data_IF_634419924599
#
_entry.id   IF_634419924599
#
_cell.length_a   1.000
_cell.length_b   1.000
_cell.length_c   1.000
_cell.angle_alpha   90.00
_cell.angle_beta   90.00
_cell.angle_gamma   90.00
#
_symmetry.space_group_name_H-M   'P 1'
#
loop_
_entity.id
_entity.type
_entity.pdbx_description
1 polymer ?
#
# COMPACT_ATOMS: atom_id res chain seq x y z
N UNK A 1 -2.44 -25.38 -20.25
CA UNK A 1 -1.08 -25.81 -21.44
C UNK A 1 -1.17 -26.93 -22.00
N UNK A 2 -0.38 -26.50 -23.27
CA UNK A 2 -0.87 -27.46 -24.02
C UNK A 2 -0.33 -29.15 -23.70
N UNK A 3 0.38 -29.66 -23.07
CA UNK A 3 0.96 -30.62 -22.45
C UNK A 3 0.63 -31.02 -21.33
N UNK A 4 -1.09 -30.58 -20.82
CA UNK A 4 -1.52 -30.95 -19.39
C UNK A 4 -1.04 -31.24 -18.36
N UNK A 5 0.27 -31.08 -18.64
CA UNK A 5 1.24 -31.27 -17.00
C UNK A 5 0.85 -29.74 -16.42
N UNK A 6 0.88 -29.87 -15.00
CA UNK A 6 0.58 -28.76 -14.02
C UNK A 6 2.34 -28.53 -13.99
N UNK A 7 2.65 -27.25 -13.79
CA UNK A 7 3.65 -26.42 -13.87
C UNK A 7 4.05 -26.74 -12.12
N UNK A 8 5.23 -27.04 -11.86
CA UNK A 8 6.32 -27.43 -10.35
C UNK A 8 6.13 -25.93 -9.76
N UNK A 9 5.88 -25.03 -10.77
CA UNK A 9 5.62 -23.78 -10.04
C UNK A 9 4.58 -23.44 -9.74
N UNK A 10 4.50 -22.22 -8.34
CA UNK A 10 3.28 -22.08 -7.56
C UNK A 10 2.38 -20.73 -8.37
N UNK A 11 1.46 -20.50 -8.67
CA UNK A 11 0.79 -19.61 -9.29
C UNK A 11 0.10 -18.83 -8.03
N UNK A 12 -0.20 -17.46 -8.30
CA UNK A 12 -1.35 -16.89 -7.21
C UNK A 12 -2.72 -17.06 -7.97
N UNK A 13 -3.61 -17.48 -7.58
CA UNK A 13 -5.13 -17.16 -8.11
C UNK A 13 -6.43 -16.00 -7.18
N UNK A 14 -6.05 -14.91 -8.15
CA UNK A 14 -7.27 -13.65 -6.99
C UNK A 14 -8.56 -14.09 -8.37
N UNK A 15 -9.90 -13.95 -7.13
CA UNK A 15 -11.13 -13.85 -7.40
C UNK A 15 -11.61 -12.97 -7.06
N UNK A 16 -12.61 -11.96 -7.53
CA UNK A 16 -13.33 -11.25 -7.00
C UNK A 16 -14.54 -10.52 -8.16
N UNK A 17 -15.12 -9.76 -7.06
CA UNK A 17 -16.55 -9.11 -7.92
C UNK A 17 -16.25 -7.79 -7.67
N UNK A 18 -15.33 -6.74 -8.21
CA UNK A 18 -15.28 -5.56 -8.36
C UNK A 18 -16.45 -4.98 -8.99
N UNK A 19 -17.15 -3.49 -9.04
CA UNK A 19 -17.20 -3.00 -9.97
C UNK A 19 -17.25 -3.09 -11.50
N UNK A 20 -18.11 -3.02 -12.21
CA UNK A 20 -17.69 -3.39 -13.45
C UNK A 20 -16.94 -1.84 -14.00
N UNK A 21 -17.27 -0.90 -13.79
CA UNK A 21 -17.03 0.60 -13.97
C UNK A 21 -15.24 0.71 -13.28
N UNK A 22 -14.63 -0.26 -12.73
CA UNK A 22 -13.26 -0.03 -11.96
C UNK A 22 -12.40 -0.54 -13.18
N UNK A 23 -11.69 0.33 -13.77
CA UNK A 23 -9.99 -0.34 -14.41
C UNK A 23 -10.23 -1.87 -14.03
N UNK A 24 -9.51 -2.64 -14.36
CA UNK A 24 -8.96 -3.99 -13.69
C UNK A 24 -7.57 -3.83 -13.77
N UNK A 25 -7.45 -4.65 -12.60
CA UNK A 25 -5.77 -4.72 -12.14
C UNK A 25 -4.68 -5.04 -13.10
N UNK A 26 -5.00 -6.17 -14.13
CA UNK A 26 -4.54 -6.65 -15.07
C UNK A 26 -3.56 -5.05 -16.33
N UNK A 27 -4.95 -4.51 -16.87
CA UNK A 27 -4.94 -3.09 -17.47
C UNK A 27 -3.96 -2.45 -16.39
N UNK A 28 -4.03 -2.16 -15.41
CA UNK A 28 -3.26 -1.18 -14.45
C UNK A 28 -2.26 -1.52 -14.51
N UNK A 29 -1.64 -3.01 -14.31
CA UNK A 29 0.00 -3.25 -14.46
C UNK A 29 0.44 -3.09 -15.97
N UNK A 30 -0.31 -3.73 -16.82
CA UNK A 30 0.14 -3.73 -18.17
C UNK A 30 0.15 -1.84 -18.27
N UNK A 31 -0.78 -0.93 -18.04
CA UNK A 31 -0.21 0.63 -18.23
C UNK A 31 1.11 1.01 -17.29
N UNK A 32 1.20 0.40 -16.47
CA UNK A 32 2.50 0.79 -15.55
C UNK A 32 3.50 0.02 -16.59
N UNK A 33 3.25 -0.95 -16.69
CA UNK A 33 4.88 -1.55 -17.77
C UNK A 33 5.31 -0.27 -18.87
N UNK A 34 4.01 -0.40 -19.60
CA UNK A 34 4.28 0.39 -20.45
C UNK A 34 4.97 2.13 -20.53
N UNK A 35 5.09 2.25 -18.83
CA UNK A 35 5.46 3.58 -18.74
C UNK A 35 6.49 4.01 -18.10
N UNK A 36 6.93 2.63 -17.14
CA UNK A 36 7.97 2.87 -16.46
C UNK A 36 9.24 1.54 -17.07
N UNK A 37 10.25 2.54 -16.96
CA UNK A 37 11.52 1.42 -16.74
C UNK A 37 11.82 -0.35 -17.17
N UNK A 38 12.45 -0.75 -17.87
CA UNK A 38 12.44 -2.55 -17.36
C UNK A 38 12.57 -2.98 -16.81
N UNK A 39 13.99 -2.16 -15.75
CA UNK A 39 14.51 -2.57 -14.70
C UNK A 39 13.46 -2.47 -13.61
N UNK A 40 12.11 -1.48 -13.41
CA UNK A 40 11.08 -1.90 -12.91
C UNK A 40 9.97 -2.79 -12.81
N UNK A 41 9.73 -3.51 -13.95
CA UNK A 41 9.13 -4.61 -14.55
C UNK A 41 9.26 -5.49 -13.63
N UNK A 42 10.01 -6.23 -12.91
CA UNK A 42 9.87 -7.43 -12.06
C UNK A 42 9.78 -7.04 -10.39
N UNK A 43 9.34 -5.28 -10.54
CA UNK A 43 8.46 -5.43 -9.18
C UNK A 43 7.13 -4.99 -9.25
N UNK A 44 6.53 -4.93 -10.27
CA UNK A 44 5.18 -5.36 -10.22
C UNK A 44 4.56 -6.74 -10.64
N UNK A 45 3.57 -6.81 -10.46
CA UNK A 45 3.09 -8.22 -10.33
C UNK A 45 3.13 -8.77 -11.97
N UNK A 46 3.14 -10.32 -11.98
CA UNK A 46 3.49 -10.77 -13.40
C UNK A 46 2.33 -11.88 -13.66
N UNK A 47 1.25 -11.11 -14.43
CA UNK A 47 -0.04 -11.13 -14.77
C UNK A 47 0.15 -12.55 -16.10
N UNK A 48 -0.04 -13.65 -16.07
CA UNK A 48 0.40 -14.77 -16.68
C UNK A 48 -1.30 -15.10 -17.15
N UNK A 49 -2.39 -14.67 -16.58
CA UNK A 49 -3.84 -14.91 -17.19
C UNK A 49 -4.70 -13.56 -16.42
N UNK A 50 -5.63 -13.66 -17.13
CA UNK A 50 -6.73 -12.74 -16.73
C UNK A 50 -7.94 -12.77 -17.60
N UNK A 51 -9.53 -12.83 -16.79
CA UNK A 51 -10.74 -13.12 -17.63
C UNK A 51 -11.46 -12.58 -16.53
N UNK A 52 -12.32 -12.09 -17.28
CA UNK A 52 -13.71 -11.55 -16.66
C UNK A 52 -15.09 -12.08 -17.08
N UNK A 53 -16.18 -12.32 -16.36
CA UNK A 53 -17.15 -12.71 -16.66
C UNK A 53 -18.43 -11.89 -16.16
N UNK A 54 -19.44 -11.80 -16.68
CA UNK A 54 -20.59 -10.93 -16.11
C UNK A 54 -21.31 -12.10 -15.06
N UNK A 55 -22.59 -11.23 -14.61
CA UNK A 55 -23.19 -12.24 -14.51
C UNK A 55 -24.31 -13.20 -14.93
N UNK A 56 -24.54 -12.83 -15.96
CA UNK A 56 -25.17 -13.51 -17.40
C UNK A 56 -24.06 -14.72 -18.19
N UNK A 57 -23.07 -14.10 -18.19
CA UNK A 57 -22.35 -15.62 -18.63
C UNK A 57 -22.29 -16.61 -17.78
N UNK A 58 -22.01 -16.12 -16.40
CA UNK A 58 -22.12 -17.23 -15.22
C UNK A 58 -23.46 -17.62 -15.24
N UNK A 59 -25.04 -17.06 -15.63
CA UNK A 59 -26.18 -17.93 -15.48
C UNK A 59 -26.47 -18.00 -13.59
N UNK A 60 -26.00 -16.90 -13.21
CA UNK A 60 -25.95 -16.68 -11.50
C UNK A 60 -27.82 -16.33 -11.71
N UNK A 61 -28.39 -16.90 -10.53
CA UNK A 61 -29.81 -17.56 -10.38
C UNK A 61 -30.59 -15.95 -10.10
N UNK A 62 -30.12 -14.77 -9.64
CA UNK A 62 -30.89 -13.46 -9.78
C UNK A 62 -30.95 -12.99 -11.14
N UNK A 63 -29.99 -12.98 -11.76
CA UNK A 63 -30.25 -13.03 -13.29
C UNK A 63 -32.03 -13.21 -14.24
N UNK A 64 -32.68 -14.02 -13.25
CA UNK A 64 -33.55 -14.72 -13.95
C UNK A 64 -35.04 -14.40 -12.86
N UNK A 65 -34.72 -14.11 -11.49
CA UNK A 65 -35.77 -13.40 -11.07
C UNK A 65 -36.96 -12.22 -11.83
N UNK A 66 -36.30 -11.75 -13.19
CA UNK A 66 -37.05 -10.16 -13.67
C UNK A 66 -37.36 -9.45 -12.48
N UNK A 67 -36.00 -8.69 -11.76
CA UNK A 67 -35.90 -7.88 -10.81
C UNK A 67 -36.08 -6.63 -11.89
N UNK A 68 -36.68 -5.61 -11.32
CA UNK A 68 -36.99 -4.29 -11.89
C UNK A 68 -35.40 -3.86 -11.74
N UNK A 69 -34.33 -4.13 -12.09
CA UNK A 69 -33.41 -3.23 -11.92
C UNK A 69 -32.98 -2.01 -12.33
N UNK A 70 -32.52 -0.87 -11.67
CA UNK A 70 -32.15 0.49 -12.10
C UNK A 70 -31.19 0.65 -11.67
N UNK A 71 -30.62 2.15 -12.21
CA UNK A 71 -29.51 2.68 -11.88
C UNK A 71 -28.82 2.58 -10.27
N UNK A 72 -29.82 2.62 -9.85
CA UNK A 72 -30.17 3.17 -8.29
C UNK A 72 -30.16 2.23 -7.22
N UNK A 73 -30.54 0.90 -7.70
CA UNK A 73 -30.86 -0.39 -7.00
C UNK A 73 -29.75 -1.13 -7.64
N UNK A 74 -29.22 -1.02 -8.48
CA UNK A 74 -27.84 -2.09 -9.20
C UNK A 74 -26.40 -1.38 -9.73
N UNK A 75 -25.69 -2.11 -9.01
CA UNK A 75 -23.94 -1.10 -8.85
C UNK A 75 -23.75 -2.47 -9.92
N UNK A 76 -23.45 -2.28 -11.12
CA UNK A 76 -22.76 -3.64 -12.10
C UNK A 76 -21.87 -4.17 -11.38
N UNK A 77 -21.75 -5.31 -11.34
CA UNK A 77 -20.36 -6.13 -10.94
C UNK A 77 -19.84 -7.28 -11.65
N UNK A 78 -19.08 -7.67 -11.74
CA UNK A 78 -18.70 -8.96 -13.16
C UNK A 78 -17.29 -9.68 -12.12
N UNK A 79 -17.48 -11.17 -12.29
CA UNK A 79 -16.32 -11.94 -11.83
C UNK A 79 -14.78 -11.80 -12.58
N UNK A 80 -14.01 -11.41 -12.16
CA UNK A 80 -12.71 -10.92 -12.31
C UNK A 80 -11.76 -12.26 -11.65
N UNK A 81 -10.97 -12.60 -12.50
CA UNK A 81 -9.85 -14.40 -12.42
C UNK A 81 -8.94 -13.47 -13.14
N UNK A 82 -7.52 -12.98 -12.20
CA UNK A 82 -6.56 -13.38 -12.11
C UNK A 82 -5.66 -14.17 -11.82
N UNK A 83 -4.59 -14.13 -12.45
CA UNK A 83 -3.25 -15.60 -11.91
C UNK A 83 -2.18 -14.92 -12.33
N UNK A 84 -1.25 -14.91 -11.22
CA UNK A 84 0.01 -14.13 -11.11
C UNK A 84 0.82 -15.35 -10.56
N UNK A 85 2.10 -15.07 -11.11
CA UNK A 85 3.15 -15.57 -10.24
C UNK A 85 3.18 -15.35 -9.07
N UNK A 86 3.21 -16.73 -8.32
CA UNK A 86 3.13 -16.57 -7.05
C UNK A 86 4.86 -15.98 -6.14
N UNK A 87 4.12 -15.26 -5.55
CA UNK A 87 4.93 -14.66 -4.31
C UNK A 87 5.15 -14.68 -2.90
N UNK A 88 6.69 -14.64 -2.43
CA UNK A 88 6.38 -14.78 -0.58
C UNK A 88 6.30 -13.58 -0.04
N UNK A 89 5.63 -13.75 1.11
CA UNK A 89 5.19 -12.40 1.87
C UNK A 89 6.48 -11.92 2.62
N UNK A 90 6.08 -10.47 3.17
CA UNK A 90 7.25 -9.74 3.57
C UNK A 90 8.05 -10.33 4.47
N UNK A 91 7.29 -11.26 5.41
CA UNK A 91 7.69 -11.98 6.51
C UNK A 91 8.68 -12.95 6.28
N UNK A 92 8.35 -13.85 5.42
CA UNK A 92 8.84 -14.55 4.33
C UNK A 92 10.36 -14.33 3.87
N UNK A 93 10.70 -13.18 4.13
CA UNK A 93 11.82 -12.11 3.35
C UNK A 93 13.89 -12.90 3.96
N UNK A 94 13.39 -13.93 5.01
CA UNK A 94 14.75 -14.66 5.33
C UNK A 94 15.39 -13.94 6.06
N UNK A 95 15.98 -12.57 5.67
CA UNK A 95 16.96 -11.59 6.51
C UNK A 95 16.30 -10.55 6.64
N UNK A 96 16.50 -9.57 7.85
CA UNK A 96 16.74 -8.24 7.54
C UNK A 96 17.02 -7.51 6.73
N UNK A 97 18.03 -7.93 6.29
CA UNK A 97 18.78 -7.27 4.80
C UNK A 97 17.99 -7.51 3.43
N UNK A 98 17.33 -8.79 3.45
CA UNK A 98 16.55 -8.85 1.96
C UNK A 98 15.31 -8.35 2.21
N UNK A 99 14.71 -8.53 3.54
CA UNK A 99 13.51 -7.13 4.29
C UNK A 99 13.69 -6.15 3.51
N UNK A 100 14.71 -5.13 4.40
CA UNK A 100 15.01 -3.93 3.96
C UNK A 100 14.87 -3.62 2.62
N UNK A 101 15.76 -4.70 1.65
CA UNK A 101 15.59 -4.60 0.19
C UNK A 101 14.27 -5.11 -0.21
N UNK A 102 13.83 -5.46 -0.26
CA UNK A 102 11.96 -6.13 -0.52
C UNK A 102 11.23 -4.98 0.01
N UNK A 103 11.07 -4.29 0.82
CA UNK A 103 10.62 -3.13 1.52
C UNK A 103 11.06 -1.85 0.62
N UNK A 104 12.39 -1.41 0.28
CA UNK A 104 12.68 -0.16 -0.35
C UNK A 104 12.38 -0.67 -1.74
N UNK A 105 12.39 -1.70 -2.17
CA UNK A 105 11.95 -1.90 -3.77
C UNK A 105 10.40 -1.07 -3.67
N UNK A 106 9.35 -1.76 -3.05
CA UNK A 106 8.17 -1.41 -3.19
C UNK A 106 7.95 0.33 -3.22
N UNK A 107 9.04 0.72 -1.87
CA UNK A 107 8.73 2.34 -1.82
C UNK A 107 8.96 3.03 -2.85
N UNK A 108 9.93 2.31 -3.79
CA UNK A 108 10.46 3.12 -4.70
C UNK A 108 9.46 3.04 -6.14
N UNK A 109 9.24 1.68 -6.02
CA UNK A 109 7.85 1.42 -7.20
C UNK A 109 6.91 1.79 -7.38
N UNK A 110 6.47 1.85 -6.07
CA UNK A 110 5.46 3.02 -6.00
C UNK A 110 5.63 4.65 -6.22
N UNK A 111 6.85 4.92 -5.78
CA UNK A 111 7.19 6.39 -6.09
C UNK A 111 6.47 6.51 -7.67
N UNK A 112 7.95 5.48 -8.68
CA UNK A 112 8.01 5.51 -10.19
C UNK A 112 6.74 5.36 -10.30
N UNK A 113 5.55 4.73 -9.97
CA UNK A 113 4.35 4.48 -10.20
C UNK A 113 3.47 5.77 -10.32
N UNK A 114 3.56 6.60 -9.38
CA UNK A 114 2.81 7.50 -8.91
C UNK A 114 3.44 8.87 -10.04
N UNK A 115 4.89 9.25 -9.74
CA UNK A 115 5.41 9.97 -10.77
C UNK A 115 5.17 9.71 -12.14
N UNK A 116 6.05 9.14 -12.82
CA UNK A 116 5.80 8.28 -14.20
C UNK A 116 4.70 7.44 -14.65
N UNK A 117 4.06 6.33 -13.77
CA UNK A 117 2.94 6.13 -13.84
C UNK A 117 2.14 6.96 -13.92
N UNK A 118 1.87 7.87 -13.26
CA UNK A 118 0.47 8.90 -13.21
C UNK A 118 -0.72 7.81 -12.38
N UNK A 119 -0.25 7.07 -11.30
CA UNK A 119 -0.79 5.96 -10.90
C UNK A 119 -1.20 6.26 -9.16
N UNK A 120 -1.67 6.40 -8.37
CA UNK A 120 -1.33 6.20 -7.15
C UNK A 120 -2.24 5.01 -6.47
N UNK A 121 -1.43 4.39 -5.72
CA UNK A 121 -2.10 3.13 -4.63
C UNK A 121 -3.15 2.70 -4.25
N UNK A 122 -3.37 3.78 -3.22
CA UNK A 122 -4.48 4.42 -1.81
C UNK A 122 -4.47 3.00 -0.99
N UNK A 123 -3.84 1.59 -1.04
CA UNK A 123 -4.41 0.43 0.04
C UNK A 123 -3.37 -0.43 0.00
N UNK A 124 -2.30 0.61 0.40
CA UNK A 124 -1.18 -0.13 0.74
C UNK A 124 -1.28 -0.96 2.25
N UNK A 125 -0.92 -2.09 2.09
CA UNK A 125 -0.89 -3.48 3.43
C UNK A 125 0.49 -4.40 3.75
N UNK A 126 0.87 -4.90 4.43
CA UNK A 126 1.65 -5.99 4.34
C UNK A 126 0.93 -6.82 3.86
N UNK A 127 0.15 -7.17 3.27
CA UNK A 127 -0.61 -8.30 1.87
C UNK A 127 0.47 -7.74 0.64
N UNK A 128 0.06 -6.92 0.52
CA UNK A 128 0.91 -5.79 -0.80
C UNK A 128 2.18 -5.84 -1.09
N UNK A 129 3.21 -5.76 0.03
CA UNK A 129 4.72 -6.33 -0.39
C UNK A 129 5.01 -7.46 0.13
N UNK A 130 5.57 -7.95 -1.09
CA UNK A 130 5.84 -9.40 -1.54
C UNK A 130 7.30 -9.40 -1.94
N UNK A 131 7.90 -10.58 -1.76
CA UNK A 131 8.92 -10.82 -2.09
C UNK A 131 9.21 -11.65 -3.16
N UNK A 132 9.75 -11.14 -4.04
CA UNK A 132 10.56 -12.39 -5.16
C UNK A 132 11.75 -12.35 -5.30
N UNK A 133 12.05 -14.38 -5.21
CA UNK A 133 13.37 -14.79 -5.18
C UNK A 133 13.84 -14.79 -6.54
N UNK A 134 14.58 -14.00 -7.37
CA UNK A 134 14.99 -14.28 -9.00
C UNK A 134 16.16 -14.16 -9.14
N UNK A 135 16.83 -15.42 -9.82
CA UNK A 135 18.40 -14.95 -10.23
C UNK A 135 19.49 -14.76 -8.95
N UNK A 136 19.03 -15.44 -8.00
CA UNK A 136 19.74 -15.46 -6.30
C UNK A 136 19.86 -14.07 -5.87
N UNK A 137 19.04 -13.50 -6.24
CA UNK A 137 18.64 -12.14 -5.93
C UNK A 137 17.01 -11.80 -5.27
N UNK A 138 16.70 -11.12 -4.05
CA UNK A 138 15.81 -10.91 -3.62
C UNK A 138 15.40 -9.56 -4.39
N UNK A 139 13.72 -9.65 -4.86
CA UNK A 139 13.07 -8.13 -5.25
C UNK A 139 11.78 -8.10 -4.21
N UNK A 140 11.99 -6.69 -3.97
CA UNK A 140 10.23 -6.38 -3.89
C UNK A 140 9.53 -6.26 -4.85
N UNK A 141 7.74 -7.02 -4.56
CA UNK A 141 7.12 -6.54 -5.45
C UNK A 141 5.82 -6.01 -4.81
N UNK A 142 5.49 -4.71 -5.33
CA UNK A 142 4.22 -4.37 -4.79
C UNK A 142 3.00 -4.68 -5.78
N UNK A 143 2.17 -5.25 -5.13
CA UNK A 143 0.91 -6.20 -5.60
C UNK A 143 -0.23 -5.20 -5.39
N UNK A 144 -1.52 -5.39 -6.12
CA UNK A 144 -2.75 -5.45 -5.34
C UNK A 144 -3.15 -4.23 -5.96
N UNK A 145 -2.81 -3.87 -7.06
CA UNK A 145 -3.44 -2.55 -7.63
C UNK A 145 -4.90 -2.26 -7.63
N UNK A 146 -5.87 -2.71 -8.03
CA UNK A 146 -7.22 -3.46 -7.78
C UNK A 146 -7.89 -1.89 -7.76
N UNK A 147 -7.13 -0.79 -6.33
CA UNK A 147 -7.60 0.52 -5.17
C UNK A 147 -6.68 1.49 -6.24
N UNK A 148 -6.31 1.68 -6.76
CA UNK A 148 -5.43 2.42 -7.66
C UNK A 148 -6.45 3.48 -8.63
N UNK A 149 -5.58 4.72 -8.87
CA UNK A 149 -6.12 5.66 -9.19
C UNK A 149 -5.27 6.93 -9.72
N UNK A 150 -5.60 7.29 -11.13
CA UNK A 150 -4.98 8.11 -11.53
C UNK A 150 -4.56 9.32 -10.75
N UNK A 151 -3.66 9.81 -11.38
CA UNK A 151 -3.34 11.35 -10.87
C UNK A 151 -2.83 12.44 -11.98
N UNK A 152 -3.26 13.36 -11.91
CA UNK A 152 -2.56 14.63 -12.39
C UNK A 152 -1.48 15.27 -12.70
N UNK A 153 -1.32 15.93 -13.63
CA UNK A 153 -0.06 16.39 -13.61
C UNK A 153 0.39 16.86 -12.06
N UNK A 154 -0.07 17.24 -11.35
CA UNK A 154 -0.45 17.78 -10.31
C UNK A 154 0.35 16.59 -9.01
N UNK A 155 -0.10 15.42 -9.40
CA UNK A 155 0.32 14.37 -8.97
C UNK A 155 -1.09 14.12 -7.80
N UNK A 156 -2.25 14.89 -8.23
CA UNK A 156 -3.39 14.55 -7.53
C UNK A 156 -4.44 14.01 -8.13
N UNK A 157 -5.21 12.99 -7.24
CA UNK A 157 -6.44 11.56 -7.61
C UNK A 157 -7.38 12.46 -8.31
N UNK A 158 -7.39 12.06 -9.67
CA UNK A 158 -8.41 12.33 -10.65
C UNK A 158 -9.68 11.84 -10.00
N UNK A 159 -10.63 12.34 -9.42
CA UNK A 159 -12.07 12.18 -8.71
C UNK A 159 -12.37 11.04 -9.73
N UNK A 160 -12.48 9.61 -9.43
CA UNK A 160 -13.34 8.61 -10.17
C UNK A 160 -14.48 8.21 -9.23
N UNK A 161 -15.96 8.21 -9.77
CA UNK A 161 -17.14 8.00 -8.95
C UNK A 161 -17.29 6.45 -7.37
N UNK A 162 -15.97 5.95 -7.60
CA UNK A 162 -16.12 5.18 -6.99
C UNK A 162 -15.28 5.48 -5.38
N UNK A 163 -14.96 6.18 -4.70
CA UNK A 163 -14.20 7.45 -3.81
C UNK A 163 -14.64 6.39 -1.92
N UNK A 164 -14.70 5.54 -1.83
CA UNK A 164 -14.79 4.95 -0.63
C UNK A 164 -13.63 4.12 -0.43
N UNK A 165 -12.78 4.94 -0.35
CA UNK A 165 -11.30 4.21 0.82
C UNK A 165 -11.41 3.24 1.34
N UNK A 166 -11.31 1.96 1.12
CA UNK A 166 -11.50 0.72 2.00
C UNK A 166 -9.75 0.31 2.56
N UNK A 167 -8.75 1.55 2.84
CA UNK A 167 -7.57 1.15 3.27
C UNK A 167 -7.88 -0.30 4.25
N UNK A 168 -6.83 -1.13 4.39
CA UNK A 168 -6.80 -1.98 5.67
C UNK A 168 -6.10 -1.17 6.83
N UNK A 169 -7.14 -1.45 7.85
CA UNK A 169 -7.07 -0.49 9.28
C UNK A 169 -5.50 0.14 9.93
N UNK A 170 -5.22 -0.57 9.94
CA UNK A 170 -3.75 -1.30 10.81
C UNK A 170 -2.56 0.18 9.73
N UNK A 171 -2.85 0.24 8.53
CA UNK A 171 -1.92 0.61 7.78
C UNK A 171 -2.61 2.57 7.28
N UNK A 172 -4.01 2.55 7.25
CA UNK A 172 -4.90 3.86 6.86
C UNK A 172 -3.87 4.84 7.63
N UNK A 173 -3.88 6.40 6.96
CA UNK A 173 -3.47 6.92 7.17
C UNK A 173 -4.18 7.40 8.14
N UNK A 174 -3.50 8.55 9.57
CA UNK A 174 -4.72 9.19 10.42
C UNK A 174 -5.55 10.16 9.90
N UNK A 175 -5.24 10.63 8.87
CA UNK A 175 -6.32 12.01 7.90
C UNK A 175 -7.14 11.21 7.28
N UNK A 176 -6.96 9.98 7.13
CA UNK A 176 -8.26 9.04 5.99
C UNK A 176 -9.35 8.56 7.15
N UNK A 177 -8.70 7.73 8.37
CA UNK A 177 -9.54 7.37 9.50
C UNK A 177 -10.79 8.36 9.81
N UNK A 178 -10.78 9.79 10.18
CA UNK A 178 -11.31 10.44 10.74
C UNK A 178 -12.54 11.55 8.99
N UNK A 179 -12.00 11.06 8.12
CA UNK A 179 -12.72 12.18 6.68
C UNK A 179 -11.97 11.12 5.82
N UNK A 180 -13.11 9.51 5.54
CA UNK A 180 -12.96 8.32 4.25
C UNK A 180 -12.87 9.36 3.13
N UNK A 181 -13.55 10.67 3.05
CA UNK A 181 -14.44 10.81 1.46
C UNK A 181 -13.14 12.24 1.19
N UNK A 182 -12.02 12.31 2.13
CA UNK A 182 -10.94 13.87 1.82
C UNK A 182 -10.11 12.74 0.51
N UNK A 183 -9.83 13.87 0.09
CA UNK A 183 -8.70 13.70 -1.31
C UNK A 183 -7.16 12.69 -0.80
N UNK A 184 -7.05 11.61 -1.42
CA UNK A 184 -5.98 10.53 -1.45
C UNK A 184 -4.99 10.95 -1.55
N UNK A 185 -3.65 11.74 -1.19
CA UNK A 185 -2.27 12.20 -1.54
C UNK A 185 -1.38 11.18 -1.33
N UNK A 186 -0.46 11.24 -2.09
CA UNK A 186 1.04 10.31 -1.99
C UNK A 186 1.46 10.19 -0.74
N UNK A 187 1.42 11.53 0.34
CA UNK A 187 1.70 11.58 1.61
C UNK A 187 1.23 10.10 2.50
N UNK A 188 -0.01 9.83 2.41
CA UNK A 188 -0.74 9.01 2.77
C UNK A 188 -0.46 7.78 3.08
N UNK A 189 -0.23 6.96 1.80
CA UNK A 189 0.45 6.19 1.06
C UNK A 189 1.88 5.52 1.62
N UNK A 190 2.85 7.14 1.51
CA UNK A 190 3.60 6.86 2.44
C UNK A 190 3.81 6.96 4.16
N UNK A 191 2.99 7.34 4.71
CA UNK A 191 2.52 7.31 5.40
C UNK A 191 2.03 5.70 5.97
N UNK A 192 1.96 5.11 5.53
CA UNK A 192 1.21 3.49 5.07
C UNK A 192 2.50 2.80 5.69
N UNK A 193 3.11 2.83 4.76
CA UNK A 193 4.67 2.65 4.40
C UNK A 193 5.20 2.38 5.83
N UNK A 194 4.93 3.75 6.75
CA UNK A 194 5.87 3.44 8.07
C UNK A 194 4.82 2.63 8.88
N UNK A 195 3.86 2.40 8.61
CA UNK A 195 2.92 1.33 9.36
C UNK A 195 3.07 0.41 9.36
N UNK A 196 3.39 -0.10 7.82
CA UNK A 196 3.74 -1.32 7.56
C UNK A 196 5.50 -1.92 8.31
N UNK A 197 6.10 -0.93 7.85
CA UNK A 197 7.65 -1.25 8.73
C UNK A 197 7.74 -1.27 10.09
N UNK A 198 6.64 -0.24 10.99
CA UNK A 198 6.71 -1.04 12.66
C UNK A 198 6.12 -1.92 12.85
N UNK A 199 4.95 -2.39 12.18
CA UNK A 199 4.21 -3.72 11.96
C UNK A 199 4.83 -5.40 11.81
N UNK A 200 5.68 -4.88 10.67
CA UNK A 200 6.81 -5.68 10.27
C UNK A 200 7.61 -6.07 11.74
N UNK A 201 8.22 -5.12 12.21
CA UNK A 201 9.39 -4.98 13.34
C UNK A 201 9.00 -5.62 14.25
N UNK A 202 7.86 -5.82 14.80
CA UNK A 202 6.99 -6.55 15.70
C UNK A 202 6.50 -7.53 15.60
N UNK A 203 6.32 -7.72 14.48
CA UNK A 203 5.11 -9.13 14.05
C UNK A 203 6.06 -9.94 13.70
N UNK A 204 7.22 -9.81 12.59
CA UNK A 204 8.06 -10.72 11.55
C UNK A 204 9.08 -11.66 12.21
N UNK A 205 9.05 -12.54 12.71
CA UNK A 205 9.65 -13.60 12.89
C UNK A 205 10.68 -14.03 11.40
N UNK A 206 11.90 -13.59 10.71
CA UNK A 206 12.63 -13.14 9.48
C UNK A 206 13.23 -14.97 9.32
N UNK A 207 13.76 -15.18 10.85
CA UNK A 207 14.54 -16.64 10.47
C UNK A 207 13.60 -17.93 10.34
N UNK A 208 12.49 -18.18 10.97
CA UNK A 208 11.31 -19.10 10.92
C UNK A 208 10.43 -18.70 10.43
N UNK A 209 10.18 -17.51 9.48
CA UNK A 209 9.64 -16.95 8.48
C UNK A 209 7.93 -16.85 8.79
N UNK A 210 8.21 -16.48 10.02
CA UNK A 210 6.56 -16.59 10.38
C UNK A 210 5.91 -14.97 11.01
N UNK A 211 5.06 -14.63 10.65
CA UNK A 211 4.14 -13.73 11.12
C UNK A 211 3.59 -13.80 12.08
N UNK A 212 3.80 -13.26 13.59
CA UNK A 212 2.92 -13.04 14.88
C UNK A 212 2.27 -13.12 14.94
N UNK A 213 0.87 -13.00 16.09
CA UNK A 213 -0.45 -12.73 16.16
C UNK A 213 -0.21 -11.14 16.69
N UNK A 214 -0.79 -10.20 16.48
CA UNK A 214 -1.08 -8.96 16.93
C UNK A 214 -0.57 -8.53 18.36
N UNK A 215 0.19 -7.58 18.48
CA UNK A 215 0.74 -6.93 19.97
C UNK A 215 -0.37 -6.41 20.19
N UNK A 216 -0.36 -6.26 21.81
CA UNK A 216 -1.45 -5.53 22.48
C UNK A 216 -1.12 -3.95 22.69
N UNK A 217 0.44 -3.74 22.27
CA UNK A 217 0.52 -2.49 22.65
C UNK A 217 0.21 -1.27 20.56
N UNK A 218 -0.46 -2.64 19.56
CA UNK A 218 -0.09 -2.04 18.33
C UNK A 218 -2.07 -2.68 18.15
N UNK A 219 -2.74 -3.36 19.17
CA UNK A 219 -3.89 -3.72 18.57
C UNK A 219 -4.78 -2.89 18.48
N UNK A 220 -4.82 -1.38 18.83
CA UNK A 220 -6.35 -0.12 18.46
C UNK A 220 -5.44 -0.06 17.20
N UNK A 221 -4.53 -0.38 16.27
CA UNK A 221 -4.52 0.30 15.09
C UNK A 221 -5.50 -0.91 14.33
N UNK A 222 -6.08 -1.97 14.50
CA UNK A 222 -7.26 -2.79 14.12
C UNK A 222 -8.35 -2.44 14.68
N UNK A 223 -8.42 -1.52 15.36
CA UNK A 223 -9.96 -1.51 15.58
C UNK A 223 -10.80 -1.09 14.49
N UNK A 224 -12.24 -1.78 14.94
CA UNK A 224 -12.85 -1.43 13.82
C UNK A 224 -13.97 0.65 13.85
N UNK A 225 -13.79 1.01 15.29
CA UNK A 225 -13.85 2.25 15.46
C UNK A 225 -12.40 3.30 15.29
N UNK A 226 -12.77 3.88 13.90
CA UNK A 226 -11.76 5.02 13.56
C UNK A 226 -11.48 5.68 14.61
N UNK A 227 -12.23 6.11 15.77
CA UNK A 227 -11.47 6.98 16.54
C UNK A 227 -10.82 6.66 17.31
N UNK A 228 -10.99 5.43 17.56
CA UNK A 228 -10.18 4.73 18.79
C UNK A 228 -8.54 4.43 17.74
N UNK A 229 -8.38 3.96 16.74
CA UNK A 229 -7.46 3.70 15.52
C UNK A 229 -6.47 5.19 15.94
N UNK A 230 -7.31 6.54 15.03
CA UNK A 230 -6.86 7.75 15.19
C UNK A 230 -6.54 7.78 15.66
N UNK A 231 -6.81 7.96 17.65
CA UNK A 231 -6.22 8.38 18.86
C UNK A 231 -4.98 7.81 19.17
N UNK A 232 -4.81 6.06 18.73
CA UNK A 232 -3.45 6.00 19.01
C UNK A 232 -2.42 5.79 18.03
N UNK A 233 -2.63 5.92 16.99
CA UNK A 233 -1.74 6.25 15.99
C UNK A 233 -1.21 7.86 16.17
N UNK A 234 -2.02 8.96 16.49
CA UNK A 234 -1.72 10.25 17.08
C UNK A 234 -0.83 9.92 18.11
N UNK A 235 -1.39 9.06 19.23
CA UNK A 235 -0.54 9.00 20.47
C UNK A 235 0.68 8.68 19.98
N UNK A 236 0.89 7.11 18.90
CA UNK A 236 1.91 7.21 18.57
C UNK A 236 2.85 7.88 18.45
N UNK A 237 2.96 8.88 17.39
CA UNK A 237 3.34 10.30 16.86
C UNK A 237 3.33 10.84 17.30
N UNK A 238 3.05 11.24 18.06
CA UNK A 238 2.61 12.76 19.02
C UNK A 238 3.77 12.71 20.05
N UNK A 239 3.58 11.18 21.08
CA UNK A 239 3.89 11.35 22.29
C UNK A 239 5.16 10.35 22.26
N UNK A 240 6.29 10.59 22.49
CA UNK A 240 7.58 9.96 23.17
C UNK A 240 7.41 8.97 24.05
N UNK A 241 7.52 8.98 24.97
CA UNK A 241 6.56 7.82 26.30
C UNK A 241 5.58 6.91 25.38
N UNK A 242 4.94 7.35 24.76
CA UNK A 242 3.95 6.23 24.05
C UNK A 242 4.50 5.14 23.03
N UNK A 243 5.09 6.02 21.85
CA UNK A 243 6.17 5.65 20.84
C UNK A 243 7.05 4.68 21.93
N UNK A 244 7.58 4.87 22.69
CA UNK A 244 8.77 4.01 23.59
C UNK A 244 8.20 2.55 23.74
N UNK A 245 7.21 2.79 24.54
CA UNK A 245 6.39 1.40 24.68
C UNK A 245 6.09 0.65 23.66
N UNK A 246 5.81 1.34 22.35
CA UNK A 246 5.76 0.22 21.16
C UNK A 246 6.99 -0.14 20.52
N UNK A 247 7.81 0.65 20.74
CA UNK A 247 9.70 0.64 20.48
C UNK A 247 10.39 -1.04 21.36
N UNK A 248 10.07 -0.96 22.21
CA UNK A 248 10.08 -1.87 23.10
C UNK A 248 9.28 -3.42 23.11
N UNK A 249 8.32 -3.34 21.91
CA UNK A 249 8.10 -4.13 21.44
C UNK A 249 8.54 -5.08 20.25
N UNK A 250 9.37 -3.74 19.84
CA UNK A 250 10.44 -4.20 18.40
C UNK A 250 11.39 -5.85 18.65
N UNK A 251 11.12 -6.93 17.61
CA UNK A 251 11.89 -8.02 17.98
C UNK A 251 13.69 -7.44 17.86
N UNK A 252 14.40 -8.33 18.54
CA UNK A 252 15.92 -8.09 18.45
C UNK A 252 16.30 -7.51 16.79
N UNK A 253 16.48 -8.35 16.00
CA UNK A 253 16.64 -8.71 15.10
C UNK A 253 16.41 -7.41 14.06
N UNK A 254 15.49 -6.68 14.01
CA UNK A 254 14.95 -5.29 13.83
C UNK A 254 15.52 -3.94 14.62
N UNK A 255 16.13 -4.19 15.51
CA UNK A 255 16.36 -3.14 16.43
C UNK A 255 17.53 -2.06 15.52
N UNK A 256 18.06 -2.42 14.56
CA UNK A 256 18.72 -1.65 13.09
C UNK A 256 17.77 -0.73 12.49
N UNK A 257 16.69 -1.66 12.57
CA UNK A 257 15.59 -1.00 11.52
C UNK A 257 15.13 0.18 12.41
N UNK A 258 14.41 0.09 13.46
CA UNK A 258 14.10 0.71 14.52
C UNK A 258 14.67 2.09 14.47
N UNK A 259 16.71 1.94 14.88
CA UNK A 259 16.97 3.31 15.06
C UNK A 259 17.38 4.01 13.49
N UNK A 260 17.58 3.31 12.65
CA UNK A 260 18.44 3.58 10.91
C UNK A 260 16.59 4.16 10.28
N UNK A 261 15.37 3.44 10.53
CA UNK A 261 14.30 4.20 9.70
C UNK A 261 13.07 4.09 10.48
N UNK A 262 12.63 3.31 11.73
CA UNK A 262 11.32 3.56 11.96
C UNK A 262 11.46 5.28 12.87
N UNK A 263 12.16 4.83 13.37
CA UNK A 263 12.40 6.58 14.64
C UNK A 263 12.64 7.76 14.15
N UNK A 264 13.40 7.79 12.64
CA UNK A 264 13.55 9.21 11.70
C UNK A 264 11.82 9.07 11.11
N UNK A 265 11.41 8.33 10.48
CA UNK A 265 10.04 8.05 9.75
C UNK A 265 9.35 8.92 10.76
N UNK A 266 9.01 8.22 11.86
CA UNK A 266 8.09 8.87 12.86
C UNK A 266 8.40 10.57 12.98
N UNK A 267 9.85 10.57 13.23
CA UNK A 267 10.31 12.32 13.52
C UNK A 267 9.51 12.92 12.09
N UNK A 268 9.99 12.62 11.47
CA UNK A 268 9.23 13.15 9.73
C UNK A 268 7.74 13.57 10.07
N UNK A 269 6.84 12.25 10.04
CA UNK A 269 5.65 12.35 10.62
C UNK A 269 5.12 13.44 11.63
N UNK A 270 5.68 13.40 12.80
CA UNK A 270 5.49 14.16 14.06
C UNK A 270 5.85 15.54 13.48
N UNK A 271 6.92 15.90 12.82
CA UNK A 271 7.12 17.66 12.55
C UNK A 271 6.21 18.27 11.68
N UNK A 272 5.78 17.25 10.78
CA UNK A 272 4.73 17.27 9.41
C UNK A 272 3.76 17.95 10.30
N UNK A 273 3.28 16.83 10.75
CA UNK A 273 1.71 17.38 11.63
C UNK A 273 1.75 18.04 12.94
N UNK A 274 2.98 18.50 13.07
CA UNK A 274 2.99 19.52 14.37
C UNK A 274 2.76 20.95 13.71
N UNK A 275 3.80 20.82 12.47
CA UNK A 275 3.21 22.56 11.44
C UNK A 275 2.13 22.38 11.17
N UNK A 276 1.21 21.45 10.92
CA UNK A 276 -0.23 22.13 10.82
C UNK A 276 -1.11 22.65 11.90
N UNK A 277 -0.69 21.32 13.48
CA UNK A 277 -1.09 21.82 14.42
C UNK A 277 -1.27 23.47 14.91
N UNK A 278 -0.02 24.23 14.31
CA UNK A 278 0.26 25.54 14.66
C UNK A 278 -0.53 26.54 14.28
N UNK A 279 -1.68 26.14 13.10
CA UNK A 279 -1.79 27.31 12.47
C UNK A 279 -3.26 27.50 12.95
N UNK A 280 -3.19 28.71 13.07
CA UNK A 280 -4.61 29.38 13.65
C UNK A 280 -5.37 29.84 13.43
N UNK A 281 -4.52 30.72 11.99
CA UNK A 281 -5.79 31.97 11.38
C UNK A 281 -6.12 31.19 9.61
N UNK A 282 -7.09 31.52 9.44
CA UNK A 282 -7.91 31.06 8.16
C UNK A 282 -6.75 31.48 6.81
N UNK A 283 -6.27 32.32 7.15
CA UNK A 283 -5.20 33.09 6.04
C UNK A 283 -3.81 31.83 6.02
N UNK A 284 -3.71 31.81 7.18
CA UNK A 284 -2.23 30.45 7.54
C UNK A 284 -3.07 28.96 6.95
N UNK A 285 -3.72 28.49 7.52
CA UNK A 285 -4.62 27.19 6.97
C UNK A 285 -4.65 27.68 5.43
N UNK A 286 -5.19 28.60 4.28
CA UNK A 286 -5.53 28.58 3.13
C UNK A 286 -3.90 28.66 2.40
N UNK A 287 -3.18 29.09 2.76
CA UNK A 287 -1.25 29.33 2.34
C UNK A 287 -0.92 27.59 2.47
N UNK A 288 -1.31 26.96 3.84
CA UNK A 288 -0.40 25.80 4.10
C UNK A 288 -0.50 24.69 3.21
N UNK A 289 0.37 24.50 2.69
CA UNK A 289 0.41 23.11 1.33
C UNK A 289 0.11 21.70 1.75
N UNK A 290 -1.37 21.45 2.03
CA UNK A 290 -1.72 20.24 2.71
C UNK A 290 -1.35 18.82 1.94
N UNK A 291 -0.95 19.20 1.08
CA UNK A 291 -1.03 18.07 0.23
C UNK A 291 0.47 17.00 0.33
N UNK A 292 1.64 18.49 0.97
CA UNK A 292 3.18 17.69 1.29
C UNK A 292 3.90 18.16 2.19
N UNK A 293 2.69 18.55 3.21
CA UNK A 293 2.83 19.25 4.37
C UNK A 293 3.86 20.02 4.13
N UNK A 294 3.99 21.15 3.33
CA UNK A 294 5.18 22.11 3.20
C UNK A 294 5.95 21.13 2.96
N UNK A 295 6.27 20.37 1.74
CA UNK A 295 7.56 19.54 1.25
C UNK A 295 7.88 18.84 2.39
N UNK A 296 7.37 18.14 3.58
CA UNK A 296 8.03 17.73 4.50
C UNK A 296 7.69 16.39 4.45
N UNK A 297 6.86 15.95 3.43
CA UNK A 297 6.56 14.16 3.17
C UNK A 297 6.31 14.38 1.53
N UNK A 298 7.21 14.34 1.39
CA UNK A 298 7.79 13.99 0.00
C UNK A 298 8.36 12.52 -0.49
N UNK A 299 9.02 11.99 -1.15
CA UNK A 299 9.57 11.02 -0.93
C UNK A 299 10.87 11.30 -1.42
N UNK A 300 11.44 12.39 -1.67
CA UNK A 300 12.93 12.66 -1.20
C UNK A 300 12.95 12.84 0.17
N UNK A 301 12.23 13.20 0.77
CA UNK A 301 12.47 13.50 2.35
C UNK A 301 12.28 12.12 3.14
N UNK A 302 11.43 11.26 2.66
CA UNK A 302 11.28 10.50 2.99
C UNK A 302 12.68 9.67 2.94
N UNK A 303 13.27 9.51 1.67
CA UNK A 303 14.23 8.74 1.49
C UNK A 303 15.56 9.01 2.33
N UNK A 304 15.75 10.33 2.60
CA UNK A 304 16.60 11.69 3.32
C UNK A 304 16.30 10.83 4.39
N UNK A 305 14.95 10.65 5.20
CA UNK A 305 14.99 10.26 6.83
C UNK A 305 15.79 8.85 6.95
N UNK A 306 15.45 7.94 6.04
CA UNK A 306 16.07 6.61 6.14
C UNK A 306 17.38 6.28 5.71
N UNK A 307 18.39 7.56 5.95
CA UNK A 307 19.34 7.58 4.82
C UNK A 307 19.88 6.92 3.80
N UNK A 308 18.70 6.38 2.87
CA UNK A 308 19.06 5.77 1.65
C UNK A 308 18.96 6.79 0.12
N UNK A 309 19.97 6.60 -0.66
CA UNK A 309 19.75 7.25 -1.83
C UNK A 309 18.70 5.94 -2.92
N UNK A 310 17.85 7.43 -3.53
CA UNK A 310 16.62 6.79 -4.57
C UNK A 310 17.63 6.14 -5.71
N UNK A 311 17.22 4.91 -5.85
CA UNK A 311 18.21 4.48 -7.21
C UNK A 311 17.71 4.98 -8.33
N UNK A 312 18.90 4.98 -10.03
CA UNK A 312 18.11 5.07 -11.02
C UNK A 312 17.96 4.84 -11.37
N UNK A 313 16.56 3.77 -11.72
CA UNK A 313 16.07 3.00 -12.31
C UNK A 313 15.88 2.92 -13.93
N UNK A 314 16.37 4.30 -14.55
CA UNK A 314 16.41 4.72 -16.08
C UNK A 314 17.64 3.67 -16.25
N UNK A 315 18.56 3.89 -15.23
CA UNK A 315 20.47 3.54 -15.80
C UNK A 315 20.21 2.04 -15.27
N UNK A 316 19.44 1.32 -14.48
CA UNK A 316 19.73 -0.21 -13.82
C UNK A 316 19.07 -1.22 -15.37
#
# INVERSE_FOLDING_TARGET
MPDGKLPSEHYALKLGWPLATRTTEAKIITDLRDRLPKSLHDHLPNVEFQRNFTPEELNLPWTKLGLGLTDENRHPRELRILVSEYYDKLWQAGSVEEFKQAWLDCVECHHAAWRKGKLLHRDLSEGNLMVLRKDGKVKGVLNDWDMASPVDDNGLVISTAADHCTGTRPFIAIDLLLKPDAPHYYRHDAESFVYILVWGAIHYDLENQIRMPPNPHVRYWLSDDDIINHNHKTSFLMSDHLAETIFAQVRPEFHGVLEEWIKPLRLMLKQARFSDNFLSTAEQKAAFNKVTYEDQLTFEAFMKAIGEEPRDWESL
#
